data_IF_744279499444
#
_entry.id   IF_744279499444
#
_cell.length_a   1.000
_cell.length_b   1.000
_cell.length_c   1.000
_cell.angle_alpha   90.00
_cell.angle_beta   90.00
_cell.angle_gamma   90.00
#
_symmetry.space_group_name_H-M   'P 1'
#
loop_
_entity.id
_entity.type
_entity.pdbx_description
1 polymer ?
#
# COMPACT_ATOMS: atom_id res chain seq x y z
N UNK A 1 -9.62 -0.25 -7.51
CA UNK A 1 -10.28 -0.74 -6.74
C UNK A 1 -12.01 0.20 -6.19
N UNK A 2 -12.99 -1.13 -6.70
CA UNK A 2 -14.08 -0.32 -6.26
C UNK A 2 -14.58 -1.30 -5.49
N UNK A 3 -15.41 -0.42 -4.09
CA UNK A 3 -15.43 -1.57 -2.36
C UNK A 3 -16.50 -1.04 -2.49
N UNK A 4 -17.04 -2.24 -1.96
CA UNK A 4 -18.86 -2.68 -1.17
C UNK A 4 -18.75 -1.53 -0.40
N UNK A 5 -20.21 -1.67 -0.12
CA UNK A 5 -20.75 -0.74 0.69
C UNK A 5 -20.12 -1.48 2.08
N UNK A 6 -19.98 -0.50 3.10
CA UNK A 6 -19.26 -0.52 4.29
C UNK A 6 -17.23 -1.07 4.30
N UNK A 7 -17.11 -1.24 3.15
CA UNK A 7 -15.95 -1.60 2.75
C UNK A 7 -14.56 -0.67 3.25
N UNK A 8 -13.69 -0.80 3.71
CA UNK A 8 -12.68 -0.11 4.04
C UNK A 8 -11.67 -0.74 4.09
N UNK A 9 -10.33 0.16 3.72
CA UNK A 9 -8.86 -0.24 3.99
C UNK A 9 -8.58 -0.19 5.26
N UNK A 10 -7.98 -1.25 5.60
CA UNK A 10 -7.14 -1.97 7.10
C UNK A 10 -5.80 -2.07 6.72
N UNK A 11 -5.22 -1.92 5.78
CA UNK A 11 -3.50 -2.38 5.96
C UNK A 11 -3.36 -2.65 4.74
N UNK A 12 -2.15 -1.99 3.90
CA UNK A 12 -1.27 -1.93 2.72
C UNK A 12 -0.27 -3.09 3.42
N UNK A 13 -0.07 -3.72 2.36
CA UNK A 13 1.53 -4.74 2.13
C UNK A 13 2.10 -4.93 0.65
N UNK A 14 3.37 -4.57 0.82
CA UNK A 14 3.92 -4.62 -0.56
C UNK A 14 5.45 -4.58 -0.61
N UNK A 15 6.21 -4.50 -1.63
CA UNK A 15 7.75 -4.79 -1.65
C UNK A 15 8.20 -3.46 -2.42
N UNK A 16 9.49 -3.15 -1.63
CA UNK A 16 9.78 -2.24 -2.45
C UNK A 16 11.76 -2.78 -2.82
N UNK A 17 11.93 -1.78 -3.68
CA UNK A 17 13.43 -2.44 -3.99
C UNK A 17 14.35 -1.17 -5.34
N UNK A 18 15.04 -1.63 -5.59
CA UNK A 18 16.23 -0.91 -6.04
C UNK A 18 15.47 -1.17 -7.99
N UNK A 19 15.25 -0.24 -8.74
CA UNK A 19 14.99 -0.32 -10.33
C UNK A 19 15.94 1.01 -11.24
N UNK A 20 16.50 0.65 -11.70
CA UNK A 20 17.53 1.49 -12.62
C UNK A 20 18.11 2.67 -11.73
N UNK A 21 18.83 1.95 -10.33
CA UNK A 21 19.38 3.09 -9.42
C UNK A 21 18.08 3.66 -8.17
N UNK A 22 17.28 3.76 -8.49
CA UNK A 22 16.63 4.42 -7.53
C UNK A 22 15.57 3.15 -6.59
N UNK A 23 15.27 3.63 -5.45
CA UNK A 23 14.60 2.57 -4.64
C UNK A 23 12.70 3.07 -4.69
N UNK A 24 12.26 2.20 -5.01
CA UNK A 24 10.80 2.47 -5.70
C UNK A 24 9.71 0.76 -5.24
N UNK A 25 8.52 1.53 -4.59
CA UNK A 25 7.47 0.80 -4.21
C UNK A 25 7.31 -0.35 -5.72
N UNK A 26 7.44 -1.53 -5.70
CA UNK A 26 7.53 -2.98 -6.71
C UNK A 26 6.24 -3.75 -6.98
N UNK A 27 5.41 -3.59 -5.63
CA UNK A 27 4.29 -4.08 -5.24
C UNK A 27 3.17 -3.74 -3.78
N UNK A 28 1.94 -3.52 -4.50
CA UNK A 28 1.08 -3.21 -3.44
C UNK A 28 0.00 -4.06 -3.45
N UNK A 29 -0.54 -4.71 -2.16
CA UNK A 29 -1.73 -5.05 -1.86
C UNK A 29 -2.64 -4.44 -0.84
N UNK A 30 -4.07 -4.54 -1.41
CA UNK A 30 -4.30 -3.71 -0.48
C UNK A 30 -5.59 -4.56 -0.05
N UNK A 31 -5.37 -4.45 1.92
CA UNK A 31 -6.48 -5.45 2.73
C UNK A 31 -7.64 -4.46 2.88
N UNK A 32 -8.85 -5.15 2.97
CA UNK A 32 -9.93 -4.26 3.01
C UNK A 32 -10.37 -5.33 4.65
N UNK A 33 -11.11 -4.67 5.15
CA UNK A 33 -12.18 -5.33 6.58
C UNK A 33 -12.91 -6.61 5.55
N UNK A 34 -13.13 -6.88 4.20
CA UNK A 34 -13.62 -8.03 3.76
C UNK A 34 -12.67 -9.04 2.82
N UNK A 35 -11.65 -7.96 2.16
CA UNK A 35 -11.37 -9.29 1.13
C UNK A 35 -9.81 -8.46 1.10
N UNK A 36 -8.54 -9.26 -0.08
CA UNK A 36 -7.49 -8.26 -0.16
C UNK A 36 -6.90 -8.49 -1.79
N UNK A 37 -7.14 -6.98 -1.99
CA UNK A 37 -7.05 -6.76 -3.78
C UNK A 37 -5.21 -6.78 -3.92
N UNK A 38 -4.95 -6.73 -4.92
CA UNK A 38 -3.56 -7.51 -5.20
C UNK A 38 -3.00 -8.84 -5.02
N UNK A 39 -0.91 -8.90 -5.46
CA UNK A 39 -0.51 -8.06 -5.67
C UNK A 39 -0.60 -7.03 -6.86
N UNK A 40 -0.25 -5.97 -7.24
CA UNK A 40 -0.33 -5.30 -8.11
C UNK A 40 1.04 -4.76 -8.24
N UNK A 41 1.52 -5.44 -9.13
CA UNK A 41 3.48 -5.42 -9.57
C UNK A 41 4.03 -6.68 -9.27
N UNK A 42 5.24 -6.33 -8.65
CA UNK A 42 6.35 -7.38 -8.59
C UNK A 42 7.13 -7.93 -6.99
N UNK A 43 6.48 -8.79 -6.51
CA UNK A 43 6.89 -9.12 -5.09
C UNK A 43 8.44 -9.48 -5.15
N UNK A 44 9.29 -8.53 -5.98
CA UNK A 44 10.57 -9.31 -5.64
C UNK A 44 11.13 -8.06 -4.64
N UNK A 45 12.04 -7.97 -4.04
CA UNK A 45 12.89 -6.76 -2.97
C UNK A 45 12.45 -7.12 -1.60
N UNK A 46 12.13 -5.94 -1.06
CA UNK A 46 11.70 -6.34 0.24
C UNK A 46 10.29 -6.26 0.90
N UNK A 47 9.95 -6.78 1.48
CA UNK A 47 8.84 -6.69 1.80
C UNK A 47 8.18 -5.91 2.52
N UNK A 48 6.83 -5.71 2.63
CA UNK A 48 6.64 -3.97 3.85
C UNK A 48 5.72 -4.43 4.26
N UNK A 49 5.10 -3.78 5.70
CA UNK A 49 3.51 -3.57 5.93
C UNK A 49 3.61 -1.85 6.35
N UNK A 50 1.89 -1.60 6.03
CA UNK A 50 1.89 -0.19 6.47
C UNK A 50 1.74 -0.10 8.29
N UNK A 51 2.60 0.95 8.95
CA UNK A 51 2.25 0.82 9.62
C UNK A 51 0.85 1.51 10.50
N UNK A 52 0.41 1.63 12.19
CA UNK A 52 -1.13 1.97 12.67
C UNK A 52 -1.91 0.67 12.12
N UNK A 53 -2.89 1.13 13.64
CA UNK A 53 -4.37 0.09 13.36
C UNK A 53 -4.87 1.34 13.31
N UNK A 54 -6.28 0.39 12.73
CA UNK A 54 -7.44 0.96 12.39
C UNK A 54 -7.99 1.01 10.75
N UNK A 55 -9.06 2.41 10.61
CA UNK A 55 -9.21 2.45 9.16
C UNK A 55 -7.85 3.54 8.23
N UNK A 56 -7.99 3.01 7.49
CA UNK A 56 -6.55 3.78 6.24
C UNK A 56 -7.95 4.43 5.71
N UNK A 57 -7.93 5.75 5.76
CA UNK A 57 -8.81 7.06 5.47
C UNK A 57 -8.06 7.76 3.95
N UNK A 58 -6.63 7.61 4.00
CA UNK A 58 -6.19 8.64 3.47
C UNK A 58 -4.58 7.91 3.10
N UNK A 59 -3.89 8.79 2.06
CA UNK A 59 -2.75 8.07 1.33
C UNK A 59 -1.40 9.48 1.44
N UNK A 60 -0.28 9.50 1.59
CA UNK A 60 0.50 10.45 1.18
C UNK A 60 1.66 9.64 0.91
N UNK A 61 2.42 10.71 -0.16
CA UNK A 61 3.73 10.04 -0.61
C UNK A 61 4.15 10.53 -1.32
N UNK A 62 5.29 10.44 -2.22
CA UNK A 62 6.08 10.74 -3.04
C UNK A 62 6.33 10.05 -4.63
N UNK A 63 5.69 10.18 -5.34
CA UNK A 63 5.86 9.95 -7.01
C UNK A 63 6.87 11.27 -7.74
N UNK A 64 7.56 10.02 -9.15
CA UNK A 64 7.34 10.74 -9.88
C UNK A 64 7.31 10.46 -11.44
N UNK A 65 8.42 8.86 -12.02
CA UNK A 65 7.91 7.88 -13.05
C UNK A 65 7.19 6.92 -12.34
N UNK A 66 7.85 6.47 -11.08
CA UNK A 66 7.57 5.53 -10.48
C UNK A 66 7.25 6.12 -9.15
N UNK A 67 6.63 5.04 -8.65
CA UNK A 67 6.06 5.72 -6.88
C UNK A 67 7.44 5.46 -6.00
N UNK A 68 7.68 6.16 -5.77
CA UNK A 68 8.87 6.61 -4.30
C UNK A 68 8.64 5.52 -2.99
N UNK A 69 8.01 6.51 -3.04
CA UNK A 69 7.43 5.92 -0.83
C UNK A 69 5.57 6.23 -1.36
N UNK A 70 4.99 5.42 -0.07
CA UNK A 70 3.67 5.59 0.40
C UNK A 70 3.27 5.40 2.00
N UNK A 71 2.71 5.98 2.32
CA UNK A 71 2.54 6.64 3.75
C UNK A 71 1.02 7.02 3.90
N UNK A 72 0.35 6.33 5.03
CA UNK A 72 -1.22 6.38 5.77
C UNK A 72 -1.84 6.85 6.27
N UNK A 73 -2.40 7.38 6.33
CA UNK A 73 -3.20 8.39 7.32
C UNK A 73 -4.75 7.49 7.70
N UNK A 74 -4.38 7.20 9.03
CA UNK A 74 -5.14 6.36 9.99
C UNK A 74 -6.22 6.58 11.18
N UNK A 75 -7.26 6.58 10.87
CA UNK A 75 -8.36 6.94 12.38
C UNK A 75 -8.08 5.49 13.24
N UNK A 76 -7.17 6.09 14.39
CA UNK A 76 -7.59 4.91 15.34
C UNK A 76 -9.01 4.97 16.42
N UNK A 77 -9.05 3.80 16.48
CA UNK A 77 -10.61 3.56 17.70
C UNK A 77 -10.13 3.12 18.96
#
# INVERSE_FOLDING_TARGET
IDFANDEYLTQITGHYGNESGVNVIKSLTFTTNITKYGPYGSTNGTAFTSGGKGKIVGFYGRAAQLLDNLGVYSLQD
#
